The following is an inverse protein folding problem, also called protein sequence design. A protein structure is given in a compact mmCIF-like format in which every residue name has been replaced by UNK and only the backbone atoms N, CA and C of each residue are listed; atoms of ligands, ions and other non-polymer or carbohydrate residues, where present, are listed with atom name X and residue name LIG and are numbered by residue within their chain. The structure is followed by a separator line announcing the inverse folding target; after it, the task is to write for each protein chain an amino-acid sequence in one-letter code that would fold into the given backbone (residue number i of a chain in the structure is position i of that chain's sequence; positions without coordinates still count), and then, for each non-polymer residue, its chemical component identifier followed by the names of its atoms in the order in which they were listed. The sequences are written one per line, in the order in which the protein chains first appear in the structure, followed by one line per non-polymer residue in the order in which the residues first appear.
data_IF_401629194516
#
_entry.id   IF_401629194516
#
_cell.length_a   1.000
_cell.length_b   1.000
_cell.length_c   1.000
_cell.angle_alpha   90.00
_cell.angle_beta   90.00
_cell.angle_gamma   90.00
#
_symmetry.space_group_name_H-M   'P 1'
#
loop_
_entity.id
_entity.type
_entity.pdbx_description
1 polymer ?
#
# COMPACT_ATOMS: atom_id res chain seq x y z
N UNK A 1 21.63 -36.50 26.35
CA UNK A 1 21.73 -36.53 25.00
C UNK A 1 20.13 -36.28 24.38
N UNK A 2 19.14 -36.97 24.70
CA UNK A 2 17.74 -36.44 24.67
C UNK A 2 17.39 -34.89 24.78
N UNK A 3 17.90 -34.25 25.62
CA UNK A 3 18.15 -32.49 25.44
C UNK A 3 18.46 -31.62 24.91
N UNK A 4 19.66 -32.08 24.12
CA UNK A 4 20.21 -31.27 23.20
C UNK A 4 19.17 -31.59 21.31
N UNK A 5 18.72 -32.75 21.62
CA UNK A 5 17.97 -33.49 20.47
C UNK A 5 16.85 -31.82 20.39
N UNK A 6 15.92 -31.62 21.55
CA UNK A 6 14.97 -30.66 21.60
C UNK A 6 15.52 -29.75 21.18
N UNK A 7 16.85 -28.99 21.72
CA UNK A 7 17.05 -27.80 21.23
C UNK A 7 17.33 -27.53 19.77
N UNK A 8 17.59 -28.42 19.12
CA UNK A 8 17.83 -28.57 17.46
C UNK A 8 16.30 -28.74 16.77
N UNK A 9 15.37 -29.18 17.20
CA UNK A 9 14.19 -28.96 16.27
C UNK A 9 13.49 -28.09 16.99
N UNK A 10 13.57 -26.91 17.66
CA UNK A 10 13.38 -25.93 18.20
C UNK A 10 14.03 -24.72 17.36
N UNK A 11 15.66 -25.31 16.80
CA UNK A 11 15.78 -24.15 16.18
C UNK A 11 15.49 -23.97 13.87
N UNK A 12 14.52 -25.19 14.06
CA UNK A 12 14.42 -25.50 12.70
C UNK A 12 12.80 -24.73 12.27
N UNK A 13 12.15 -24.80 13.60
CA UNK A 13 10.75 -23.91 13.40
C UNK A 13 11.08 -22.47 12.71
N UNK A 14 11.83 -21.96 13.03
CA UNK A 14 12.21 -20.48 12.39
C UNK A 14 12.45 -20.20 11.43
N UNK A 15 12.20 -20.96 10.22
CA UNK A 15 12.74 -20.54 8.77
C UNK A 15 11.27 -20.38 7.96
N UNK A 16 10.27 -19.64 8.72
CA UNK A 16 9.15 -18.95 7.73
C UNK A 16 9.97 -17.89 7.28
N UNK A 17 10.64 -17.88 6.13
CA UNK A 17 10.71 -16.40 5.09
C UNK A 17 9.51 -16.65 3.76
N UNK A 18 8.23 -15.99 4.45
CA UNK A 18 7.24 -15.79 3.89
C UNK A 18 7.58 -14.62 2.45
N UNK A 19 8.22 -14.82 1.38
CA UNK A 19 8.27 -14.26 -0.09
C UNK A 19 6.98 -13.88 -0.29
N UNK A 20 6.92 -11.94 0.15
CA UNK A 20 5.62 -11.20 0.04
C UNK A 20 6.22 -11.02 -1.54
N UNK A 21 5.16 -11.23 -2.09
CA UNK A 21 5.02 -11.04 -3.82
C UNK A 21 5.20 -9.71 -4.24
N UNK A 22 6.86 -9.34 -4.84
CA UNK A 22 7.16 -8.21 -5.23
C UNK A 22 6.00 -7.88 -6.53
N UNK A 23 4.68 -6.90 -6.12
CA UNK A 23 3.99 -6.25 -7.13
C UNK A 23 4.53 -5.06 -7.59
N UNK A 24 6.17 -5.50 -7.75
CA UNK A 24 6.45 -3.91 -8.33
C UNK A 24 6.24 -3.38 -9.70
N UNK A 25 5.21 -2.78 -10.27
CA UNK A 25 5.11 -2.37 -11.61
C UNK A 25 6.10 -0.52 -10.92
N UNK A 26 7.07 -0.79 -11.46
CA UNK A 26 7.97 -0.12 -11.25
C UNK A 26 7.70 1.64 -12.42
N UNK A 27 7.09 2.36 -11.45
CA UNK A 27 6.35 3.18 -11.58
C UNK A 27 7.80 4.60 -12.17
N UNK A 28 7.40 5.53 -12.66
CA UNK A 28 8.79 7.03 -12.86
C UNK A 28 8.88 7.79 -11.61
N UNK A 29 7.55 7.60 -11.03
CA UNK A 29 7.51 8.69 -9.95
C UNK A 29 7.54 7.54 -8.26
N UNK A 30 8.01 8.01 -7.71
CA UNK A 30 8.11 7.24 -6.35
C UNK A 30 7.87 7.78 -5.48
N UNK A 31 7.06 7.92 -4.64
CA UNK A 31 6.56 8.80 -3.12
C UNK A 31 6.14 8.27 -2.43
N UNK A 32 6.82 9.03 -0.88
CA UNK A 32 6.15 7.88 0.17
C UNK A 32 4.64 7.88 0.62
N UNK A 33 3.68 7.59 1.17
CA UNK A 33 2.38 7.73 1.87
C UNK A 33 2.47 9.09 2.70
N UNK A 34 3.50 9.55 3.11
CA UNK A 34 3.83 10.90 3.71
C UNK A 34 3.60 12.40 2.57
N UNK A 35 4.49 11.78 1.70
CA UNK A 35 4.44 12.86 0.56
C UNK A 35 3.06 13.22 -0.10
N UNK A 36 2.71 11.55 -0.24
CA UNK A 36 1.44 11.62 -0.89
C UNK A 36 0.15 12.32 -0.34
N UNK A 37 0.26 12.27 1.36
CA UNK A 37 -0.69 12.62 2.20
C UNK A 37 -0.51 14.28 2.22
N UNK A 38 0.33 14.65 2.16
CA UNK A 38 0.79 16.17 2.42
C UNK A 38 0.45 17.01 0.89
N UNK A 39 0.79 16.02 -0.62
CA UNK A 39 0.66 17.03 -1.73
C UNK A 39 -1.25 16.76 -1.89
N UNK A 40 -1.77 15.70 -1.92
CA UNK A 40 -3.07 15.79 -2.42
C UNK A 40 -3.83 16.14 -1.05
N UNK A 41 -4.90 16.74 -1.74
CA UNK A 41 -6.26 16.78 -0.51
C UNK A 41 -6.54 15.67 0.19
N UNK A 42 -7.59 15.70 0.92
CA UNK A 42 -7.82 14.40 2.04
C UNK A 42 -8.98 13.68 1.01
N UNK A 43 -9.75 13.94 0.11
CA UNK A 43 -10.26 12.78 -0.69
C UNK A 43 -9.70 12.66 -1.70
N UNK A 44 -8.82 13.39 -2.55
CA UNK A 44 -7.76 13.13 -3.29
C UNK A 44 -7.07 11.47 -3.19
N UNK A 45 -6.25 11.75 -1.93
CA UNK A 45 -5.89 10.77 -0.88
C UNK A 45 -6.46 9.35 -0.77
N UNK A 46 -7.64 9.14 -0.34
CA UNK A 46 -8.69 8.54 -0.26
C UNK A 46 -8.82 7.93 -1.58
N UNK A 47 -9.26 8.28 -2.59
CA UNK A 47 -9.58 7.76 -3.49
C UNK A 47 -8.95 7.18 -4.82
N UNK A 48 -7.55 8.01 -4.39
CA UNK A 48 -6.41 7.51 -5.69
C UNK A 48 -5.55 6.52 -4.75
N UNK A 49 -5.28 6.58 -3.21
CA UNK A 49 -4.60 5.55 -2.82
C UNK A 49 -4.98 4.43 -1.62
N UNK A 50 -6.78 5.01 -1.28
CA UNK A 50 -7.05 4.11 -0.59
C UNK A 50 -8.11 2.95 -0.95
N UNK A 51 -7.91 3.73 -2.95
CA UNK A 51 -9.10 2.90 -3.56
C UNK A 51 -10.53 3.11 -3.36
N UNK A 52 -11.07 4.39 -2.32
CA UNK A 52 -11.92 5.21 -1.99
C UNK A 52 -13.07 5.24 -3.57
N UNK A 53 -14.31 6.20 -3.07
CA UNK A 53 -14.88 6.43 -4.09
C UNK A 53 -15.46 7.80 -3.58
N UNK A 54 -15.33 8.73 -4.24
CA UNK A 54 -16.44 9.91 -4.07
C UNK A 54 -17.39 9.86 -4.17
N UNK A 55 -18.63 10.31 -3.11
CA UNK A 55 -19.88 10.83 -3.41
C UNK A 55 -20.72 10.89 -4.68
N UNK A 56 -21.32 10.54 -4.90
CA UNK A 56 -22.61 11.38 -6.10
C UNK A 56 -22.25 12.56 -6.48
N UNK A 57 -21.81 13.38 -7.72
CA UNK A 57 -21.77 14.24 -7.85
C UNK A 57 -21.37 15.73 -7.16
N UNK A 58 -20.26 14.73 -6.38
CA UNK A 58 -19.61 16.16 -5.67
C UNK A 58 -18.26 15.93 -5.75
N UNK A 59 -17.49 15.54 -6.89
CA UNK A 59 -16.61 15.87 -7.46
C UNK A 59 -16.12 17.63 -8.00
N UNK A 60 -15.41 18.11 -7.75
CA UNK A 60 -15.35 19.99 -8.46
C UNK A 60 -15.72 19.95 -9.87
N UNK A 61 -15.33 19.09 -10.36
CA UNK A 61 -15.26 18.97 -11.78
C UNK A 61 -16.80 18.44 -12.55
N UNK A 62 -17.98 18.15 -11.92
CA UNK A 62 -18.88 16.82 -12.24
C UNK A 62 -19.45 17.83 -13.15
N UNK A 63 -19.69 18.94 -12.91
CA UNK A 63 -20.41 20.28 -14.40
C UNK A 63 -19.74 20.78 -14.63
N UNK A 64 -18.07 20.57 -15.66
CA UNK A 64 -17.07 21.55 -15.57
C UNK A 64 -17.62 21.71 -17.45
N UNK A 65 -17.56 22.85 -17.99
CA UNK A 65 -17.69 22.98 -19.02
C UNK A 65 -16.94 24.22 -20.01
N UNK A 66 -15.84 24.40 -19.08
CA UNK A 66 -14.72 24.88 -19.26
C UNK A 66 -14.00 24.65 -20.59
N UNK A 67 -13.51 25.45 -21.57
CA UNK A 67 -12.46 24.78 -22.65
C UNK A 67 -11.17 24.16 -21.34
N UNK A 68 -10.65 23.12 -21.95
CA UNK A 68 -8.89 23.07 -21.14
C UNK A 68 -7.79 23.36 -21.38
#
# INVERSE_FOLDING_TARGET
MKKNLLFIILFFCLSCNSQQPKNTVDFKIKKSELEWKNELSKVSFYVLRMQGTEPPFSGKYNNNYQEG
#
